data_IF_679969930773
#
_entry.id   IF_679969930773
#
_cell.length_a   1.000
_cell.length_b   1.000
_cell.length_c   1.000
_cell.angle_alpha   90.00
_cell.angle_beta   90.00
_cell.angle_gamma   90.00
#
_symmetry.space_group_name_H-M   'P 1'
#
loop_
_entity.id
_entity.type
_entity.pdbx_description
1 polymer ?
#
# COMPACT_ATOMS: atom_id res chain seq x y z
N UNK A 1 -34.52 116.47 -77.32
CA UNK A 1 -33.65 115.72 -76.99
C UNK A 1 -34.93 114.72 -76.38
N UNK A 2 -34.77 113.32 -76.46
CA UNK A 2 -35.98 112.07 -76.33
C UNK A 2 -35.18 111.31 -75.18
N UNK A 3 -35.31 111.06 -74.06
CA UNK A 3 -34.36 110.56 -73.07
C UNK A 3 -34.15 108.95 -74.06
N UNK A 4 -33.15 108.27 -73.79
CA UNK A 4 -32.38 107.28 -74.61
C UNK A 4 -33.42 105.71 -73.63
N UNK A 5 -34.50 105.26 -74.14
CA UNK A 5 -35.16 103.91 -73.61
C UNK A 5 -34.32 102.87 -72.58
N UNK A 6 -33.97 102.85 -71.92
CA UNK A 6 -33.21 101.70 -71.38
C UNK A 6 -33.93 100.52 -70.70
N UNK A 7 -35.80 100.42 -71.30
CA UNK A 7 -36.18 99.16 -70.39
C UNK A 7 -35.78 97.92 -70.97
N UNK A 8 -35.35 97.89 -72.24
CA UNK A 8 -34.41 96.56 -72.47
C UNK A 8 -33.47 95.67 -71.55
N UNK A 9 -32.36 96.63 -71.65
CA UNK A 9 -31.38 96.95 -70.83
C UNK A 9 -31.25 96.72 -69.53
N UNK A 10 -32.83 97.20 -68.37
CA UNK A 10 -32.86 96.60 -67.08
C UNK A 10 -33.85 95.34 -67.65
N UNK A 11 -34.54 95.36 -68.40
CA UNK A 11 -35.21 93.95 -68.40
C UNK A 11 -33.75 92.26 -68.75
N UNK A 12 -32.61 92.95 -69.15
CA UNK A 12 -31.99 91.86 -69.65
C UNK A 12 -31.43 91.64 -68.03
N UNK A 13 -30.43 92.82 -67.35
CA UNK A 13 -30.31 92.83 -66.03
C UNK A 13 -31.12 92.17 -64.89
N UNK A 14 -32.39 92.51 -65.26
CA UNK A 14 -33.59 91.62 -64.61
C UNK A 14 -33.48 90.05 -64.66
N UNK A 15 -33.58 89.82 -66.26
CA UNK A 15 -33.51 88.79 -66.18
C UNK A 15 -32.12 87.53 -65.44
N UNK A 16 -30.78 88.45 -66.01
CA UNK A 16 -29.20 87.76 -65.63
C UNK A 16 -29.72 87.76 -63.83
N UNK A 17 -29.99 88.76 -63.33
CA UNK A 17 -30.48 89.11 -62.01
C UNK A 17 -31.01 87.23 -61.41
N UNK A 18 -32.49 87.37 -61.89
CA UNK A 18 -33.21 86.16 -61.80
C UNK A 18 -32.73 84.97 -61.84
N UNK A 19 -31.91 84.53 -62.91
CA UNK A 19 -31.36 83.41 -63.37
C UNK A 19 -30.19 83.02 -62.40
N UNK A 20 -29.83 84.10 -61.89
CA UNK A 20 -28.48 83.78 -60.86
C UNK A 20 -29.60 83.67 -59.37
N UNK A 21 -30.79 84.28 -59.01
CA UNK A 21 -31.49 83.53 -57.68
C UNK A 21 -32.01 82.11 -58.24
N UNK A 22 -32.10 81.86 -59.38
CA UNK A 22 -32.86 80.36 -59.50
C UNK A 22 -31.29 79.78 -59.45
N UNK A 23 -30.40 80.17 -59.79
CA UNK A 23 -29.08 78.79 -60.16
C UNK A 23 -28.97 78.52 -58.25
N UNK A 24 -28.95 79.97 -57.32
CA UNK A 24 -28.66 79.68 -56.47
C UNK A 24 -29.88 78.97 -55.52
N UNK A 25 -30.73 79.40 -55.33
CA UNK A 25 -32.16 78.26 -54.79
C UNK A 25 -32.21 77.31 -55.33
N UNK A 26 -31.60 76.73 -56.23
CA UNK A 26 -31.70 75.25 -57.09
C UNK A 26 -30.53 74.89 -56.06
N UNK A 27 -28.95 75.67 -56.08
CA UNK A 27 -27.76 74.85 -55.19
C UNK A 27 -28.23 74.70 -53.69
N UNK A 28 -29.02 75.84 -53.12
CA UNK A 28 -29.57 76.33 -52.11
C UNK A 28 -30.19 74.44 -51.67
N UNK A 29 -31.13 74.30 -52.59
CA UNK A 29 -32.27 73.32 -52.65
C UNK A 29 -31.49 71.48 -52.12
N UNK A 30 -30.46 71.52 -53.05
CA UNK A 30 -29.62 70.01 -53.20
C UNK A 30 -28.37 70.65 -51.93
N UNK A 31 -27.91 71.36 -51.51
CA UNK A 31 -26.70 71.55 -50.66
C UNK A 31 -26.94 70.62 -49.32
N UNK A 32 -27.90 70.29 -49.02
CA UNK A 32 -27.90 69.56 -47.37
C UNK A 32 -28.25 67.83 -47.74
N UNK A 33 -29.12 67.57 -48.83
CA UNK A 33 -28.30 66.73 -49.28
C UNK A 33 -26.82 66.50 -50.03
N UNK A 34 -25.97 66.88 -50.11
CA UNK A 34 -24.99 66.99 -50.79
C UNK A 34 -23.94 67.01 -49.90
N UNK A 35 -24.16 67.57 -48.70
CA UNK A 35 -23.70 67.67 -47.34
C UNK A 35 -24.07 66.36 -46.98
N UNK A 36 -24.96 66.14 -47.18
CA UNK A 36 -25.30 64.10 -46.23
C UNK A 36 -24.54 63.44 -46.88
N UNK A 37 -24.40 63.49 -48.27
CA UNK A 37 -24.02 62.34 -49.12
C UNK A 37 -22.59 62.25 -49.08
N UNK A 38 -22.14 63.54 -49.22
CA UNK A 38 -20.25 63.53 -48.32
C UNK A 38 -20.02 63.08 -46.92
N UNK A 39 -20.78 63.49 -45.93
CA UNK A 39 -20.55 63.12 -44.61
C UNK A 39 -20.84 61.65 -44.52
N UNK A 40 -21.53 60.69 -45.18
CA UNK A 40 -22.17 59.10 -45.36
C UNK A 40 -20.85 58.67 -46.01
N UNK A 41 -20.47 59.30 -47.08
CA UNK A 41 -19.02 59.01 -47.60
C UNK A 41 -18.11 59.04 -47.05
N UNK A 42 -17.48 60.09 -46.31
CA UNK A 42 -16.43 59.92 -45.27
C UNK A 42 -16.88 58.99 -44.11
N UNK A 43 -17.85 58.51 -43.59
CA UNK A 43 -17.85 57.66 -42.48
C UNK A 43 -17.31 56.38 -42.85
N UNK A 44 -18.46 55.96 -44.28
CA UNK A 44 -18.10 54.55 -45.15
C UNK A 44 -16.58 54.55 -45.08
N UNK A 45 -15.77 55.25 -45.51
CA UNK A 45 -14.54 55.83 -45.89
C UNK A 45 -13.56 55.57 -44.22
N UNK A 46 -13.83 56.07 -43.75
CA UNK A 46 -12.99 55.72 -41.98
C UNK A 46 -13.37 54.50 -41.55
N UNK A 47 -14.82 54.00 -41.80
CA UNK A 47 -14.86 52.21 -41.40
C UNK A 47 -14.38 50.91 -42.54
N UNK A 48 -14.27 51.61 -43.96
CA UNK A 48 -12.85 50.89 -44.12
C UNK A 48 -11.82 51.04 -43.57
N UNK A 49 -11.43 51.79 -44.01
CA UNK A 49 -9.72 52.32 -43.48
C UNK A 49 -9.70 51.65 -42.03
N UNK A 50 -10.47 51.44 -41.63
CA UNK A 50 -10.34 51.01 -39.96
C UNK A 50 -10.46 49.11 -40.39
N UNK A 51 -11.36 48.47 -41.17
CA UNK A 51 -11.40 47.19 -41.44
C UNK A 51 -10.02 46.98 -41.92
N UNK A 52 -9.83 47.88 -43.40
CA UNK A 52 -8.69 47.41 -43.90
C UNK A 52 -7.32 47.38 -42.84
N UNK A 53 -7.07 48.44 -42.12
CA UNK A 53 -5.64 48.72 -40.77
C UNK A 53 -5.72 47.38 -40.34
N UNK A 54 -6.76 47.17 -39.62
CA UNK A 54 -7.41 45.90 -38.64
C UNK A 54 -7.36 44.51 -39.59
N UNK A 55 -7.15 44.55 -40.04
CA UNK A 55 -7.04 43.19 -41.39
C UNK A 55 -8.16 42.54 -40.63
N UNK A 56 -9.20 43.20 -40.95
CA UNK A 56 -10.88 42.66 -40.26
C UNK A 56 -11.16 41.03 -41.24
N UNK A 57 -11.12 41.28 -42.41
CA UNK A 57 -11.19 40.22 -43.88
C UNK A 57 -10.37 38.80 -43.26
N UNK A 58 -9.29 39.11 -43.26
CA UNK A 58 -8.10 38.35 -43.06
C UNK A 58 -8.46 37.50 -41.67
N UNK A 59 -8.55 38.25 -40.62
CA UNK A 59 -8.70 37.97 -39.40
C UNK A 59 -10.09 36.46 -39.30
N UNK A 60 -11.34 37.23 -40.24
CA UNK A 60 -12.18 36.37 -40.09
C UNK A 60 -12.40 35.45 -40.56
N UNK A 61 -11.30 35.20 -41.95
CA UNK A 61 -10.92 34.42 -42.31
C UNK A 61 -10.03 33.20 -41.48
N UNK A 62 -9.14 33.39 -41.38
CA UNK A 62 -8.43 32.76 -40.44
C UNK A 62 -9.35 32.04 -38.99
N UNK A 63 -10.16 33.16 -38.35
CA UNK A 63 -10.96 32.69 -37.69
C UNK A 63 -12.17 31.23 -38.13
N UNK A 64 -12.78 31.16 -39.29
CA UNK A 64 -13.56 30.44 -40.05
C UNK A 64 -12.49 29.03 -39.98
N UNK A 65 -11.65 29.21 -40.77
CA UNK A 65 -10.42 28.14 -41.37
C UNK A 65 -10.20 27.48 -39.39
N UNK A 66 -9.41 28.08 -38.29
CA UNK A 66 -9.34 27.40 -37.09
C UNK A 66 -10.19 26.77 -36.56
N UNK A 67 -11.64 27.31 -36.86
CA UNK A 67 -13.02 26.57 -36.23
C UNK A 67 -12.92 25.38 -37.09
N UNK A 68 -12.86 24.98 -38.27
CA UNK A 68 -13.06 24.12 -38.86
C UNK A 68 -12.07 23.01 -38.47
N UNK A 69 -11.01 23.55 -38.05
CA UNK A 69 -9.54 22.55 -38.15
C UNK A 69 -10.36 21.81 -36.62
N UNK A 70 -10.91 22.90 -35.59
CA UNK A 70 -11.01 22.31 -34.72
C UNK A 70 -11.91 21.10 -34.42
N UNK A 71 -12.82 21.64 -35.10
CA UNK A 71 -13.91 20.58 -35.63
C UNK A 71 -13.80 19.31 -35.72
N UNK A 72 -13.12 19.60 -36.76
CA UNK A 72 -12.52 18.17 -36.97
C UNK A 72 -11.51 17.46 -36.52
N UNK A 73 -10.76 18.26 -35.92
CA UNK A 73 -9.66 17.50 -34.23
C UNK A 73 -10.43 16.78 -33.27
N UNK A 74 -11.83 17.97 -33.34
CA UNK A 74 -12.99 17.23 -32.01
C UNK A 74 -13.78 15.80 -32.67
N UNK A 75 -13.75 15.59 -33.60
CA UNK A 75 -14.88 14.50 -34.66
C UNK A 75 -13.76 13.55 -34.75
N UNK A 76 -11.94 13.60 -34.75
CA UNK A 76 -10.96 12.30 -34.98
C UNK A 76 -11.08 11.54 -33.44
N UNK A 77 -10.96 12.95 -32.53
CA UNK A 77 -11.17 12.80 -30.87
C UNK A 77 -12.34 11.57 -30.33
N UNK A 78 -13.54 12.17 -30.95
CA UNK A 78 -14.72 11.42 -30.50
C UNK A 78 -14.91 10.03 -31.31
N UNK A 79 -14.25 9.88 -32.62
CA UNK A 79 -13.85 8.39 -32.99
C UNK A 79 -13.02 7.67 -32.15
N UNK A 80 -12.14 8.26 -31.68
CA UNK A 80 -11.11 7.56 -31.19
C UNK A 80 -11.66 7.74 -30.08
N UNK A 81 -12.05 7.92 -29.21
CA UNK A 81 -12.67 7.64 -27.84
C UNK A 81 -13.61 6.61 -28.08
N UNK A 82 -14.69 6.42 -28.73
CA UNK A 82 -16.00 5.59 -29.14
C UNK A 82 -14.81 4.10 -29.44
N UNK A 83 -13.66 4.02 -30.44
CA UNK A 83 -13.14 3.14 -30.79
C UNK A 83 -12.33 2.40 -29.58
N UNK A 84 -12.61 3.00 -28.64
CA UNK A 84 -11.51 2.95 -27.26
C UNK A 84 -12.27 2.18 -26.52
N UNK A 85 -13.67 2.80 -26.31
CA UNK A 85 -14.42 2.22 -25.16
C UNK A 85 -15.10 1.30 -26.11
N UNK A 86 -15.52 0.41 -27.51
CA UNK A 86 -15.46 -0.40 -28.02
C UNK A 86 -14.61 -1.35 -27.54
N UNK A 87 -13.47 -0.89 -28.19
CA UNK A 87 -12.20 -2.14 -27.54
C UNK A 87 -12.21 -2.35 -25.96
N UNK A 88 -12.55 -1.43 -25.17
CA UNK A 88 -12.44 -1.93 -23.71
C UNK A 88 -13.59 -2.74 -23.35
N UNK A 89 -14.69 -2.70 -23.69
CA UNK A 89 -15.95 -3.62 -23.51
C UNK A 89 -15.86 -4.84 -24.38
N UNK A 90 -15.32 -4.69 -25.90
CA UNK A 90 -14.97 -6.41 -26.00
C UNK A 90 -13.73 -7.02 -25.22
N UNK A 91 -13.37 -6.08 -24.90
CA UNK A 91 -11.69 -6.68 -23.75
C UNK A 91 -12.61 -7.25 -22.41
N UNK A 92 -13.57 -6.58 -22.05
CA UNK A 92 -13.99 -7.21 -20.89
C UNK A 92 -15.04 -8.10 -21.09
N UNK A 93 -15.53 -8.30 -22.37
CA UNK A 93 -16.32 -9.47 -22.53
C UNK A 93 -15.14 -10.78 -23.04
N UNK A 94 -14.32 -10.23 -23.43
CA UNK A 94 -12.96 -11.43 -23.96
C UNK A 94 -12.70 -11.95 -22.58
N UNK A 95 -12.34 -11.14 -21.95
CA UNK A 95 -12.22 -11.26 -20.15
C UNK A 95 -13.18 -12.17 -19.07
N UNK A 96 -14.64 -11.47 -19.61
CA UNK A 96 -15.72 -12.61 -18.59
C UNK A 96 -15.71 -14.34 -19.59
N UNK A 97 -15.58 -14.52 -20.49
CA UNK A 97 -15.45 -15.83 -21.62
C UNK A 97 -14.32 -16.13 -21.02
N UNK A 98 -13.30 -16.06 -20.51
CA UNK A 98 -11.77 -16.28 -20.03
C UNK A 98 -11.82 -16.97 -18.36
N UNK A 99 -12.58 -15.80 -17.81
CA UNK A 99 -12.61 -15.85 -16.73
C UNK A 99 -13.31 -17.54 -16.07
N UNK A 100 -12.71 -18.51 -16.12
CA UNK A 100 -13.22 -19.78 -15.89
C UNK A 100 -13.08 -19.86 -14.33
N UNK A 101 -14.54 -19.84 -13.69
CA UNK A 101 -15.09 -20.10 -12.53
C UNK A 101 -14.77 -21.31 -12.09
N UNK A 102 -14.75 -22.24 -12.97
CA UNK A 102 -14.55 -23.87 -12.86
C UNK A 102 -12.79 -23.28 -12.21
N UNK A 103 -12.21 -23.41 -12.96
CA UNK A 103 -10.16 -23.05 -12.62
C UNK A 103 -10.41 -22.79 -11.30
N UNK A 104 -10.92 -21.87 -11.29
CA UNK A 104 -10.47 -21.02 -9.79
C UNK A 104 -11.44 -21.83 -8.48
N UNK A 105 -12.59 -22.40 -8.57
CA UNK A 105 -12.84 -23.35 -8.04
C UNK A 105 -11.81 -24.67 -7.70
N UNK A 106 -11.29 -24.99 -8.66
CA UNK A 106 -10.55 -26.08 -9.03
C UNK A 106 -9.38 -25.80 -7.93
N UNK A 107 -8.58 -24.93 -8.33
CA UNK A 107 -7.44 -24.08 -7.39
C UNK A 107 -7.78 -24.04 -5.49
N UNK A 108 -9.24 -23.90 -5.44
CA UNK A 108 -9.58 -23.63 -3.95
C UNK A 108 -10.36 -25.27 -3.43
N UNK A 109 -10.12 -26.02 -4.35
CA UNK A 109 -10.53 -27.85 -3.89
C UNK A 109 -8.80 -28.21 -3.81
N UNK A 110 -7.75 -27.81 -4.27
CA UNK A 110 -6.26 -28.14 -4.24
C UNK A 110 -6.07 -27.86 -2.82
N UNK A 111 -6.21 -26.38 -2.35
CA UNK A 111 -5.65 -26.16 -1.26
C UNK A 111 -6.95 -26.54 -0.15
N UNK A 112 -8.35 -26.91 -0.19
CA UNK A 112 -9.42 -27.78 0.93
C UNK A 112 -8.72 -29.04 1.07
N UNK A 113 -8.56 -30.06 -0.18
CA UNK A 113 -8.11 -31.23 -0.20
C UNK A 113 -6.92 -31.27 0.67
N UNK A 114 -5.34 -30.14 0.62
CA UNK A 114 -4.22 -30.25 0.94
C UNK A 114 -4.28 -30.08 2.86
N UNK A 115 -5.46 -29.45 2.82
CA UNK A 115 -5.47 -29.08 4.38
C UNK A 115 -6.53 -30.18 5.14
N UNK A 116 -7.73 -31.02 4.93
CA UNK A 116 -8.02 -31.42 5.35
C UNK A 116 -8.16 -33.06 5.00
N UNK A 117 -7.45 -33.42 3.96
CA UNK A 117 -7.18 -34.27 3.25
C UNK A 117 -8.69 -35.13 2.19
N UNK A 118 -8.54 -36.56 1.71
CA UNK A 118 -9.50 -36.64 0.80
C UNK A 118 -11.20 -36.09 0.97
N UNK A 119 -11.65 -35.40 0.52
CA UNK A 119 -13.02 -35.57 0.27
C UNK A 119 -13.87 -34.75 1.17
N UNK A 120 -13.47 -34.29 2.53
CA UNK A 120 -13.75 -33.91 3.60
C UNK A 120 -14.55 -32.54 3.50
N UNK A 121 -13.95 -31.79 2.67
CA UNK A 121 -14.83 -30.21 1.97
C UNK A 121 -14.17 -29.71 0.43
N UNK A 122 -15.36 -29.56 -0.43
CA UNK A 122 -15.12 -28.98 -1.89
C UNK A 122 -16.07 -28.31 -2.65
N UNK A 123 -15.66 -27.70 -3.35
CA UNK A 123 -16.57 -26.64 -4.27
C UNK A 123 -17.16 -27.54 -5.29
N UNK A 124 -18.63 -27.35 -5.95
CA UNK A 124 -19.02 -28.39 -6.96
C UNK A 124 -19.95 -27.50 -7.57
N UNK A 125 -18.92 -26.98 -8.94
CA UNK A 125 -19.99 -26.00 -9.89
C UNK A 125 -21.81 -26.71 -9.93
N UNK A 126 -22.70 -25.92 -9.87
CA UNK A 126 -24.31 -26.46 -10.49
C UNK A 126 -24.60 -25.83 -11.72
N UNK A 127 -24.44 -26.16 -12.97
CA UNK A 127 -25.04 -25.59 -13.68
C UNK A 127 -26.59 -25.54 -13.71
N UNK A 128 -26.68 -24.11 -14.03
CA UNK A 128 -28.42 -23.79 -13.67
C UNK A 128 -28.88 -23.87 -15.31
N UNK A 129 -29.43 -24.39 -16.19
CA UNK A 129 -30.05 -24.51 -17.01
C UNK A 129 -30.89 -23.70 -17.74
N UNK A 130 -31.21 -22.20 -16.78
CA UNK A 130 -31.86 -20.98 -17.37
C UNK A 130 -31.33 -19.93 -17.23
N UNK A 131 -29.74 -19.81 -17.22
CA UNK A 131 -28.67 -18.51 -16.98
C UNK A 131 -27.93 -19.06 -17.43
N UNK A 132 -27.60 -18.61 -18.78
CA UNK A 132 -26.33 -18.93 -20.05
C UNK A 132 -25.02 -18.04 -19.20
N UNK A 133 -24.61 -17.77 -17.75
CA UNK A 133 -23.88 -16.59 -17.97
C UNK A 133 -23.04 -17.11 -16.28
N UNK A 134 -23.91 -17.56 -15.07
CA UNK A 134 -23.49 -17.64 -13.90
C UNK A 134 -23.71 -19.02 -13.05
N UNK A 135 -22.41 -19.17 -12.41
CA UNK A 135 -21.86 -20.57 -12.28
C UNK A 135 -21.75 -20.27 -11.06
N UNK A 136 -22.92 -21.36 -10.11
CA UNK A 136 -23.40 -21.18 -8.58
C UNK A 136 -21.90 -22.63 -8.22
N UNK A 137 -21.62 -22.20 -6.52
CA UNK A 137 -21.08 -23.15 -6.25
C UNK A 137 -21.43 -23.53 -4.80
N UNK A 138 -21.96 -25.03 -5.04
CA UNK A 138 -22.68 -25.69 -3.60
C UNK A 138 -21.33 -26.40 -3.01
N UNK A 139 -20.98 -25.97 -1.80
CA UNK A 139 -20.25 -26.81 -0.60
C UNK A 139 -20.25 -28.30 -0.23
N UNK A 140 -19.51 -29.08 -0.58
CA UNK A 140 -20.00 -30.45 0.02
C UNK A 140 -18.90 -31.04 0.78
N UNK A 141 -19.81 -31.84 1.83
CA UNK A 141 -18.68 -32.20 3.04
C UNK A 141 -18.81 -33.53 3.09
N UNK A 142 -18.13 -34.47 3.23
CA UNK A 142 -18.06 -36.12 2.54
C UNK A 142 -18.50 -36.52 1.46
N UNK A 143 -18.71 -35.74 0.44
CA UNK A 143 -19.77 -36.21 -1.05
C UNK A 143 -21.12 -35.70 -0.88
N UNK A 144 -21.17 -34.96 0.49
CA UNK A 144 -23.10 -34.74 0.71
C UNK A 144 -22.79 -33.23 0.66
N UNK A 145 -23.81 -32.28 0.39
CA UNK A 145 -24.38 -30.90 0.75
C UNK A 145 -24.07 -30.59 1.91
N UNK A 146 -23.52 -29.49 2.29
CA UNK A 146 -23.00 -29.25 3.64
C UNK A 146 -24.01 -27.69 3.74
N UNK A 147 -24.92 -28.24 4.75
CA UNK A 147 -25.97 -27.38 4.66
C UNK A 147 -25.47 -26.13 5.84
N UNK A 148 -24.33 -26.73 6.81
CA UNK A 148 -23.81 -26.07 8.37
C UNK A 148 -22.57 -26.10 8.15
N UNK A 149 -21.93 -25.05 7.74
CA UNK A 149 -20.12 -24.91 7.97
C UNK A 149 -19.73 -24.47 9.58
N UNK A 150 -18.99 -24.53 10.38
CA UNK A 150 -17.99 -23.75 11.16
C UNK A 150 -17.61 -22.52 11.03
N UNK A 151 -17.90 -21.36 12.19
CA UNK A 151 -17.15 -20.20 12.10
C UNK A 151 -15.13 -20.77 10.98
N UNK A 152 -15.22 -21.68 11.48
CA UNK A 152 -13.41 -21.73 10.56
C UNK A 152 -13.66 -22.59 9.54
N UNK A 153 -14.52 -23.17 8.81
CA UNK A 153 -14.44 -23.95 7.70
C UNK A 153 -14.98 -22.51 6.97
N UNK A 154 -15.84 -21.90 7.56
CA UNK A 154 -16.70 -20.51 6.49
C UNK A 154 -14.93 -19.35 6.56
N UNK A 155 -14.49 -19.39 7.67
CA UNK A 155 -13.18 -18.26 7.33
C UNK A 155 -12.31 -18.81 6.22
N UNK A 156 -11.54 -20.09 6.03
CA UNK A 156 -10.70 -20.87 5.94
C UNK A 156 -11.36 -21.34 4.07
N UNK A 157 -12.33 -21.62 4.31
CA UNK A 157 -12.96 -21.29 2.65
C UNK A 157 -12.24 -19.98 1.68
N UNK A 158 -12.73 -18.96 2.73
CA UNK A 158 -12.96 -18.03 2.47
C UNK A 158 -11.66 -17.29 1.65
N UNK A 159 -10.44 -17.89 3.12
CA UNK A 159 -9.22 -17.49 2.55
C UNK A 159 -8.32 -18.21 1.30
N UNK A 160 -8.95 -19.76 1.42
CA UNK A 160 -8.29 -20.06 0.01
C UNK A 160 -9.25 -19.70 -0.96
N UNK A 161 -10.57 -19.09 -1.00
CA UNK A 161 -10.80 -18.01 -2.42
C UNK A 161 -10.03 -17.14 -2.45
N UNK A 162 -9.58 -15.88 -1.57
CA UNK A 162 -8.75 -15.12 -1.57
C UNK A 162 -7.43 -15.27 -2.72
N UNK A 163 -6.89 -16.75 -2.19
CA UNK A 163 -6.08 -16.95 -2.24
C UNK A 163 -5.98 -17.09 -4.05
N UNK A 164 -7.09 -18.68 -4.30
CA UNK A 164 -7.12 -18.09 -5.62
C UNK A 164 -7.41 -17.23 -6.57
N UNK A 165 -8.14 -15.96 -6.02
CA UNK A 165 -8.48 -15.03 -7.07
C UNK A 165 -7.08 -14.33 -7.28
N UNK A 166 -6.23 -14.47 -6.36
CA UNK A 166 -4.65 -13.42 -6.32
C UNK A 166 -3.79 -13.84 -7.99
N UNK A 167 -4.34 -15.29 -8.46
CA UNK A 167 -3.76 -16.03 -9.39
C UNK A 167 -4.75 -15.51 -10.91
N UNK A 168 -6.06 -14.52 -10.63
CA UNK A 168 -6.96 -14.94 -11.99
C UNK A 168 -6.79 -13.63 -12.57
N UNK A 169 -7.02 -13.98 -13.46
CA UNK A 169 -6.41 -12.65 -14.76
C UNK A 169 -6.55 -11.29 -14.85
N UNK A 170 -7.72 -10.94 -13.83
CA UNK A 170 -7.57 -9.08 -13.32
C UNK A 170 -6.67 -8.89 -11.88
N UNK A 171 -6.01 -10.07 -11.68
CA UNK A 171 -5.26 -9.37 -10.34
C UNK A 171 -4.00 -10.16 -11.18
N UNK A 172 -3.26 -11.25 -11.69
CA UNK A 172 -2.54 -11.84 -12.16
C UNK A 172 -1.44 -10.66 -12.81
N UNK A 173 -0.04 -10.32 -12.64
CA UNK A 173 0.95 -10.08 -13.28
C UNK A 173 0.72 -8.06 -12.98
N UNK A 174 -1.06 -7.56 -12.25
CA UNK A 174 -0.85 -6.18 -11.79
C UNK A 174 -0.57 -6.16 -10.46
N UNK A 175 0.22 -7.01 -9.65
CA UNK A 175 1.26 -6.50 -8.75
C UNK A 175 0.03 -5.97 -7.90
N UNK A 176 -1.19 -6.47 -7.72
CA UNK A 176 -2.09 -5.77 -6.77
C UNK A 176 -1.17 -5.12 -4.93
N UNK A 177 -1.62 -4.15 -4.11
CA UNK A 177 -2.10 -4.30 -2.83
C UNK A 177 -2.74 -5.53 -1.92
N UNK A 178 -1.89 -6.49 -0.88
CA UNK A 178 -2.95 -7.18 -0.71
C UNK A 178 -2.98 -6.94 1.09
N UNK A 179 -4.29 -6.80 1.82
CA UNK A 179 -4.50 -7.04 3.18
C UNK A 179 -4.64 -8.23 3.64
N UNK A 180 -4.33 -8.82 4.15
CA UNK A 180 -4.74 -10.23 4.84
C UNK A 180 -4.89 -10.01 6.55
N UNK A 181 -6.38 -9.61 7.18
CA UNK A 181 -6.36 -9.54 8.64
C UNK A 181 -6.87 -10.32 9.06
N UNK A 182 -6.22 -11.02 10.13
CA UNK A 182 -6.24 -12.28 11.00
C UNK A 182 -6.74 -13.72 10.67
N UNK A 183 -5.92 -14.02 9.36
CA UNK A 183 -6.16 -15.37 8.32
C UNK A 183 -6.26 -16.43 9.34
N UNK A 184 -6.47 -16.53 10.80
CA UNK A 184 -6.61 -17.46 11.09
C UNK A 184 -7.70 -17.29 12.66
N UNK A 185 -8.81 -18.17 12.23
CA UNK A 185 -9.88 -17.74 13.26
C UNK A 185 -9.90 -19.01 14.58
N UNK A 186 -8.70 -20.10 14.67
CA UNK A 186 -8.79 -20.78 15.51
C UNK A 186 -7.32 -20.97 16.12
N UNK A 187 -7.10 -21.52 17.59
CA UNK A 187 -6.11 -21.98 17.85
C UNK A 187 -5.53 -23.57 17.49
N UNK A 188 -6.09 -23.64 16.57
CA UNK A 188 -5.52 -25.03 15.64
C UNK A 188 -4.09 -24.90 15.22
N UNK A 189 -3.09 -25.57 15.90
CA UNK A 189 -1.59 -25.33 15.44
C UNK A 189 -1.41 -26.26 13.75
N UNK A 190 -2.73 -27.03 13.61
CA UNK A 190 -2.22 -27.48 11.97
C UNK A 190 -3.29 -26.29 11.35
N UNK A 191 -4.20 -25.55 11.75
CA UNK A 191 -4.10 -24.54 10.90
C UNK A 191 -3.68 -23.58 10.70
N UNK A 192 -2.77 -22.90 11.71
CA UNK A 192 -1.72 -21.58 11.85
C UNK A 192 -0.36 -22.19 10.83
N UNK A 193 0.10 -23.16 10.74
CA UNK A 193 0.88 -23.96 9.96
C UNK A 193 0.01 -24.00 8.36
N UNK A 194 -0.66 -24.50 7.90
CA UNK A 194 -1.38 -24.65 6.80
C UNK A 194 -1.31 -23.32 6.40
N UNK A 195 -2.32 -21.91 7.00
CA UNK A 195 -2.69 -20.96 6.48
C UNK A 195 -0.94 -20.25 6.40
N UNK A 196 -0.44 -20.47 6.92
CA UNK A 196 1.53 -19.27 7.12
C UNK A 196 1.48 -20.36 5.70
N UNK A 197 1.68 -21.78 5.78
CA UNK A 197 2.51 -21.98 4.19
C UNK A 197 1.51 -21.96 2.97
N UNK A 198 0.39 -21.58 2.68
CA UNK A 198 -0.02 -20.82 1.52
C UNK A 198 0.11 -19.50 1.57
N UNK A 199 0.40 -18.47 2.81
CA UNK A 199 0.98 -17.26 2.52
C UNK A 199 2.03 -17.09 1.97
N UNK A 200 2.75 -18.07 2.42
CA UNK A 200 4.48 -18.48 2.27
C UNK A 200 4.54 -18.28 0.29
N UNK A 201 3.73 -19.64 0.16
CA UNK A 201 4.05 -20.41 -1.02
C UNK A 201 3.07 -19.45 -1.91
N UNK A 202 2.13 -18.82 -2.01
CA UNK A 202 1.12 -18.50 -2.88
C UNK A 202 1.47 -16.72 -3.17
N UNK A 203 1.94 -16.50 -1.91
CA UNK A 203 1.83 -14.81 -1.91
C UNK A 203 3.23 -14.58 -1.63
N UNK A 204 4.24 -14.56 -0.99
CA UNK A 204 5.48 -14.53 -0.40
C UNK A 204 6.44 -14.70 -1.40
N UNK A 205 6.59 -15.97 -2.05
CA UNK A 205 7.55 -16.64 -2.93
C UNK A 205 6.71 -16.23 -4.25
N UNK A 206 6.42 -15.61 -4.53
CA UNK A 206 5.22 -15.92 -5.76
C UNK A 206 5.88 -13.81 -6.48
N UNK A 207 5.63 -13.49 -5.33
CA UNK A 207 6.31 -11.77 -5.29
C UNK A 207 5.12 -11.09 -6.20
N UNK A 208 4.20 -11.42 -6.82
CA UNK A 208 3.16 -11.08 -7.14
C UNK A 208 2.53 -9.43 -6.73
N UNK A 209 3.19 -8.71 -5.87
CA UNK A 209 2.32 -7.61 -5.17
C UNK A 209 2.82 -6.51 -5.05
N UNK A 210 2.46 -5.14 -4.85
CA UNK A 210 3.54 -4.02 -4.90
C UNK A 210 3.63 -4.25 -3.15
N UNK A 211 2.42 -3.91 -2.42
CA UNK A 211 2.27 -4.13 -0.92
C UNK A 211 1.91 -5.56 -0.15
N UNK A 212 2.15 -5.53 0.78
CA UNK A 212 1.38 -6.81 1.73
C UNK A 212 1.28 -6.73 2.71
N UNK A 213 0.69 -6.56 3.23
CA UNK A 213 -0.02 -6.05 4.85
C UNK A 213 -0.61 -7.96 5.50
N UNK A 214 -0.05 -8.08 6.64
CA UNK A 214 -0.30 -9.00 7.63
C UNK A 214 -0.79 -8.63 8.62
N UNK A 215 -1.84 -8.82 9.32
CA UNK A 215 -2.29 -8.53 10.47
C UNK A 215 -2.69 -9.54 11.51
N UNK A 216 -2.65 -9.54 12.87
CA UNK A 216 -2.76 -10.76 13.72
C UNK A 216 -2.98 -10.66 15.02
N UNK A 217 -3.87 -10.96 15.94
CA UNK A 217 -4.10 -10.83 17.02
C UNK A 217 -3.30 -12.22 17.97
N UNK A 218 -2.81 -12.97 17.12
CA UNK A 218 -2.06 -13.89 17.48
C UNK A 218 -0.58 -14.62 17.24
N UNK A 219 -0.22 -14.42 18.56
CA UNK A 219 1.71 -14.78 18.82
C UNK A 219 2.08 -15.93 18.98
N UNK A 220 1.81 -16.87 18.39
CA UNK A 220 2.26 -17.53 17.34
C UNK A 220 2.25 -18.11 16.56
N UNK A 221 1.05 -17.33 15.37
CA UNK A 221 1.36 -16.52 14.24
C UNK A 221 1.97 -15.85 13.84
N UNK A 222 1.93 -14.97 14.73
CA UNK A 222 3.37 -13.71 14.64
C UNK A 222 4.65 -14.51 14.75
N UNK A 223 4.99 -15.29 14.93
CA UNK A 223 6.46 -16.00 15.27
C UNK A 223 6.80 -16.96 13.43
N UNK A 224 5.81 -17.07 13.27
CA UNK A 224 5.70 -17.70 12.00
C UNK A 224 5.90 -16.53 10.70
N UNK A 225 5.42 -15.61 11.50
CA UNK A 225 5.37 -14.13 10.30
C UNK A 225 6.14 -13.79 9.99
N UNK A 226 7.29 -13.60 11.70
CA UNK A 226 8.73 -13.47 11.64
C UNK A 226 9.59 -13.57 10.96
N UNK A 227 9.83 -15.49 10.31
CA UNK A 227 10.12 -15.73 9.38
C UNK A 227 10.09 -15.36 8.01
N UNK A 228 8.61 -14.93 7.87
CA UNK A 228 8.32 -14.52 6.32
C UNK A 228 9.41 -13.47 5.79
N UNK A 229 10.68 -14.10 4.57
CA UNK A 229 11.43 -13.32 3.38
C UNK A 229 11.04 -13.27 2.34
N UNK A 230 10.72 -12.45 1.81
CA UNK A 230 10.30 -12.33 0.19
C UNK A 230 11.12 -11.81 -0.20
N UNK A 231 11.54 -12.54 -1.37
CA UNK A 231 12.91 -11.75 -2.08
C UNK A 231 12.53 -10.76 -3.38
N UNK A 232 12.82 -10.10 -4.01
CA UNK A 232 12.34 -9.45 -5.01
C UNK A 232 13.60 -9.47 -6.08
N UNK A 233 13.35 -9.29 -7.25
CA UNK A 233 14.03 -9.08 -8.23
C UNK A 233 15.31 -7.74 -8.48
N UNK A 234 16.27 -7.58 -8.09
CA UNK A 234 16.22 -5.80 -8.00
C UNK A 234 17.10 -5.30 -10.08
N UNK A 235 16.67 -4.76 -10.19
CA UNK A 235 16.90 -4.25 -12.14
C UNK A 235 18.76 -3.66 -11.60
N UNK A 236 19.08 -3.13 -10.31
CA UNK A 236 20.38 -2.43 -10.57
C UNK A 236 21.16 -3.64 -10.11
N UNK A 237 21.04 -4.35 -9.35
CA UNK A 237 22.01 -5.68 -8.67
C UNK A 237 21.68 -6.78 -9.63
N UNK A 238 20.67 -7.17 -10.31
CA UNK A 238 21.11 -8.11 -10.82
C UNK A 238 20.97 -9.10 -10.18
N UNK A 239 20.10 -9.25 -9.34
CA UNK A 239 20.22 -10.11 -7.94
C UNK A 239 18.62 -10.35 -7.02
N UNK A 240 18.68 -11.31 -6.09
CA UNK A 240 17.20 -11.25 -5.57
C UNK A 240 17.59 -10.72 -3.94
N UNK A 241 17.05 -9.54 -4.17
CA UNK A 241 16.93 -8.81 -2.78
C UNK A 241 16.21 -9.36 -1.49
N UNK A 242 16.28 -9.13 -0.31
CA UNK A 242 15.30 -8.85 0.21
C UNK A 242 14.48 -7.99 0.56
N UNK A 243 12.88 -7.81 0.40
CA UNK A 243 12.01 -6.81 0.37
C UNK A 243 12.01 -6.12 1.69
N UNK A 244 11.81 -4.98 2.14
CA UNK A 244 11.46 -4.21 3.16
C UNK A 244 10.87 -4.91 3.76
N UNK A 245 10.84 -5.55 5.31
CA UNK A 245 10.02 -5.34 6.15
C UNK A 245 9.52 -4.46 7.40
N UNK A 246 8.48 -4.43 7.63
CA UNK A 246 7.90 -3.67 8.99
C UNK A 246 7.10 -4.17 9.64
N UNK A 247 6.98 -3.65 11.48
CA UNK A 247 6.25 -4.45 12.23
C UNK A 247 5.49 -3.15 12.89
N UNK A 248 4.20 -3.39 13.26
CA UNK A 248 3.47 -2.19 13.61
C UNK A 248 2.50 -3.02 14.91
N UNK A 249 2.03 -2.28 16.03
CA UNK A 249 1.29 -2.41 16.92
C UNK A 249 0.00 -1.98 16.80
N UNK A 250 -1.22 -1.98 16.81
CA UNK A 250 -2.65 -1.25 16.40
C UNK A 250 -2.55 -1.39 18.53
N UNK A 251 -2.60 0.04 18.94
CA UNK A 251 -3.32 -0.33 20.63
C UNK A 251 -4.48 0.51 20.37
N UNK A 252 -5.92 0.13 21.27
CA UNK A 252 -6.92 0.66 21.63
C UNK A 252 -6.59 1.68 23.05
N UNK A 253 -6.99 3.08 22.79
CA UNK A 253 -6.55 3.95 24.02
C UNK A 253 -8.38 4.39 23.89
N UNK A 254 -9.44 3.50 24.79
CA UNK A 254 -10.72 3.92 25.30
C UNK A 254 -11.30 3.71 23.94
N UNK A 255 -11.45 4.94 23.23
CA UNK A 255 -12.62 4.97 21.58
C UNK A 255 -11.44 5.01 20.63
N UNK A 256 -10.52 5.35 20.65
CA UNK A 256 -9.27 5.80 19.72
C UNK A 256 -8.84 4.35 19.56
N UNK A 257 -8.16 4.12 18.42
CA UNK A 257 -7.22 3.20 17.77
C UNK A 257 -5.75 4.09 16.97
N UNK A 258 -4.73 3.42 17.37
CA UNK A 258 -3.14 4.19 17.09
C UNK A 258 -2.65 2.86 16.35
N UNK A 259 -2.39 3.01 15.37
CA UNK A 259 -1.15 2.53 15.12
C UNK A 259 0.02 3.28 15.41
N UNK A 260 1.01 2.22 15.87
CA UNK A 260 2.57 2.42 16.37
C UNK A 260 3.30 1.92 15.76
N UNK A 261 4.81 2.01 15.65
CA UNK A 261 6.06 0.70 15.36
C UNK A 261 6.17 -0.34 16.50
N UNK A 262 6.23 -1.31 16.25
CA UNK A 262 6.28 -2.57 17.49
C UNK A 262 7.67 -2.07 18.30
N UNK A 263 7.29 -2.43 18.96
CA UNK A 263 8.86 -2.38 20.22
C UNK A 263 9.44 -3.10 19.96
N UNK A 264 10.47 -3.13 20.10
CA UNK A 264 11.83 -4.07 19.54
C UNK A 264 12.01 -5.07 20.22
N UNK A 265 11.36 -4.81 21.63
CA UNK A 265 11.70 -6.48 22.14
C UNK A 265 10.39 -7.40 21.76
N UNK A 266 8.94 -7.00 20.86
CA UNK A 266 8.21 -7.68 19.93
C UNK A 266 8.60 -8.16 18.86
N UNK A 267 9.96 -6.81 18.05
CA UNK A 267 9.63 -6.96 16.68
C UNK A 267 11.09 -7.49 16.29
N UNK A 268 12.36 -7.58 16.92
CA UNK A 268 13.68 -7.83 17.16
C UNK A 268 14.03 -9.47 16.92
N UNK A 269 13.50 -9.60 18.03
CA UNK A 269 13.87 -11.57 18.76
C UNK A 269 12.57 -11.97 18.24
N UNK A 270 13.04 -13.03 17.76
CA UNK A 270 12.34 -14.16 17.25
C UNK A 270 11.51 -15.62 18.25
N UNK A 271 12.44 -15.56 19.32
CA UNK A 271 11.76 -16.43 20.54
C UNK A 271 12.27 -15.41 21.64
N UNK A 272 11.67 -15.83 22.91
CA UNK A 272 12.21 -15.54 23.94
C UNK A 272 13.51 -15.56 24.38
N UNK A 273 13.92 -16.93 23.45
CA UNK A 273 15.26 -17.57 24.08
C UNK A 273 16.04 -16.57 23.54
N UNK A 274 15.91 -16.01 22.46
CA UNK A 274 17.21 -14.89 21.86
C UNK A 274 16.56 -13.65 22.17
N UNK A 275 15.97 -12.93 23.14
CA UNK A 275 15.34 -12.31 23.93
C UNK A 275 16.48 -12.39 25.39
N UNK A 276 15.96 -13.31 25.67
CA UNK A 276 17.25 -13.65 27.36
C UNK A 276 18.31 -13.41 26.71
N UNK A 277 18.90 -14.51 25.79
CA UNK A 277 20.39 -13.90 25.45
C UNK A 277 20.74 -12.77 24.86
N UNK A 278 20.36 -11.83 24.59
CA UNK A 278 20.11 -10.43 24.28
C UNK A 278 20.42 -9.83 25.39
N UNK A 279 19.88 -9.93 26.60
CA UNK A 279 20.06 -9.12 27.89
C UNK A 279 21.11 -9.59 28.76
N UNK A 280 21.24 -10.92 28.57
CA UNK A 280 23.21 -11.93 29.35
C UNK A 280 24.11 -10.82 28.72
N UNK A 281 24.10 -10.99 27.42
CA UNK A 281 25.03 -10.18 26.59
C UNK A 281 25.08 -8.87 26.92
N UNK A 282 24.15 -7.80 26.85
CA UNK A 282 23.86 -6.52 27.20
C UNK A 282 24.64 -6.68 28.90
N UNK A 283 24.09 -7.23 29.64
CA UNK A 283 24.44 -7.47 31.01
C UNK A 283 26.24 -7.46 31.44
N UNK A 284 26.33 -8.57 30.02
CA UNK A 284 28.27 -8.58 30.28
C UNK A 284 29.28 -7.61 29.74
N UNK A 285 28.06 -7.16 29.02
CA UNK A 285 28.93 -5.79 28.55
C UNK A 285 29.30 -4.72 29.50
N UNK A 286 28.10 -4.57 30.32
CA UNK A 286 28.19 -3.30 31.45
C UNK A 286 29.63 -3.07 31.73
N UNK A 287 30.39 -1.84 31.50
CA UNK A 287 31.44 -1.55 32.06
C UNK A 287 31.32 -0.73 33.82
N UNK A 288 30.32 0.03 33.83
CA UNK A 288 29.32 0.95 34.18
C UNK A 288 28.52 0.64 34.94
N UNK A 289 28.32 1.00 36.38
CA UNK A 289 26.68 0.81 36.26
C UNK A 289 25.99 2.16 36.24
N UNK A 290 24.64 2.07 35.87
CA UNK A 290 24.55 3.55 36.04
C UNK A 290 22.06 3.40 35.69
N UNK A 291 21.59 4.27 35.84
CA UNK A 291 20.28 4.18 35.71
C UNK A 291 19.97 3.53 34.44
N UNK A 292 20.80 3.64 33.17
CA UNK A 292 20.11 3.08 32.28
C UNK A 292 20.37 1.43 32.11
N UNK A 293 21.08 0.71 32.86
CA UNK A 293 21.05 -0.37 33.31
C UNK A 293 20.66 -1.20 34.56
N UNK A 294 20.82 -0.54 35.26
CA UNK A 294 19.66 -1.05 36.21
C UNK A 294 19.13 -1.66 36.93
N UNK A 295 17.77 -1.18 36.22
CA UNK A 295 16.64 -2.96 35.43
C UNK A 295 17.09 -3.98 35.26
N UNK A 296 18.17 -3.99 34.14
CA UNK A 296 18.64 -5.05 33.90
C UNK A 296 19.12 -6.11 34.75
N UNK A 297 20.28 -5.30 35.19
CA UNK A 297 21.03 -5.85 36.53
C UNK A 297 19.90 -6.45 37.85
N UNK A 298 18.93 -5.75 38.45
CA UNK A 298 17.98 -6.33 39.23
C UNK A 298 17.79 -7.36 38.33
N UNK A 299 17.15 -7.38 37.15
CA UNK A 299 15.97 -8.92 37.17
C UNK A 299 17.31 -9.58 36.55
N UNK A 300 18.11 -9.83 36.20
CA UNK A 300 19.35 -10.46 35.43
C UNK A 300 19.16 -11.72 36.02
N UNK A 301 19.01 -12.38 37.55
CA UNK A 301 18.77 -13.49 37.93
C UNK A 301 17.56 -14.58 37.26
N UNK A 302 16.41 -13.38 37.16
CA UNK A 302 15.22 -14.35 36.26
C UNK A 302 15.58 -14.55 35.25
N UNK A 303 16.32 -13.57 34.29
CA UNK A 303 16.98 -14.01 32.87
C UNK A 303 17.66 -14.75 32.80
N UNK A 304 18.74 -15.08 33.72
CA UNK A 304 19.75 -15.55 33.67
C UNK A 304 19.12 -17.72 33.72
N UNK A 305 18.08 -17.32 34.90
CA UNK A 305 16.96 -19.01 35.19
C UNK A 305 17.05 -19.10 34.10
N UNK A 306 15.51 -18.06 33.11
CA UNK A 306 15.02 -18.91 32.07
C UNK A 306 15.59 -19.38 30.85
N UNK A 307 16.86 -18.54 30.67
CA UNK A 307 17.39 -18.64 29.48
C UNK A 307 18.30 -19.67 29.53
N UNK A 308 18.70 -20.22 30.92
CA UNK A 308 19.82 -21.61 31.57
C UNK A 308 18.98 -22.69 31.01
N UNK A 309 17.74 -22.44 32.17
CA UNK A 309 16.26 -23.89 31.78
C UNK A 309 16.28 -24.06 30.65
N UNK A 310 15.93 -23.21 29.94
CA UNK A 310 15.73 -23.58 28.31
C UNK A 310 16.96 -24.04 27.57
N UNK A 311 18.41 -23.58 27.99
CA UNK A 311 19.58 -23.72 27.24
C UNK A 311 19.88 -25.27 27.59
N UNK A 312 19.86 -25.51 28.94
CA UNK A 312 20.22 -26.88 29.48
C UNK A 312 19.52 -27.86 29.34
N UNK A 313 18.01 -27.75 28.79
CA UNK A 313 17.00 -28.86 28.51
C UNK A 313 17.68 -29.30 27.35
N UNK A 314 17.61 -28.22 26.71
CA UNK A 314 18.00 -28.46 24.75
C UNK A 314 19.30 -29.74 24.86
N UNK A 315 20.37 -28.82 25.46
CA UNK A 315 21.48 -29.55 26.02
C UNK A 315 21.70 -30.96 26.82
N UNK A 316 21.16 -31.00 27.67
CA UNK A 316 20.68 -31.86 28.22
C UNK A 316 19.39 -32.56 28.33
N UNK A 317 18.82 -33.49 27.48
CA UNK A 317 17.63 -33.52 27.26
C UNK A 317 16.97 -35.08 28.37
N UNK A 318 17.13 -34.28 29.31
CA UNK A 318 16.97 -35.52 30.26
C UNK A 318 16.12 -35.08 31.52
N UNK A 319 15.85 -36.10 32.47
CA UNK A 319 14.76 -35.69 33.35
C UNK A 319 15.79 -35.29 34.96
N UNK A 320 17.11 -34.65 34.66
CA UNK A 320 17.58 -34.16 36.28
C UNK A 320 17.42 -32.72 36.21
N UNK A 321 17.45 -32.07 37.16
CA UNK A 321 16.94 -30.63 37.57
C UNK A 321 17.90 -29.74 36.98
N UNK A 322 17.72 -28.68 37.31
CA UNK A 322 18.46 -27.56 36.48
C UNK A 322 19.98 -27.01 37.23
N UNK A 323 20.08 -27.38 38.71
CA UNK A 323 21.56 -27.15 39.47
C UNK A 323 22.45 -28.45 39.10
N UNK A 324 21.82 -29.52 38.73
CA UNK A 324 22.78 -30.88 38.21
C UNK A 324 22.91 -30.46 37.07
N UNK A 325 22.36 -30.24 35.97
CA UNK A 325 22.71 -30.00 34.89
C UNK A 325 23.44 -28.32 34.51
N UNK A 326 23.36 -27.83 35.57
CA UNK A 326 24.38 -26.44 36.06
C UNK A 326 26.00 -26.96 35.89
N UNK A 327 25.71 -27.75 37.09
CA UNK A 327 27.07 -28.50 37.67
C UNK A 327 27.80 -29.17 36.60
N UNK A 328 27.20 -29.78 35.48
CA UNK A 328 27.45 -31.17 34.98
C UNK A 328 27.91 -29.44 33.25
N UNK A 329 27.53 -28.67 32.75
CA UNK A 329 27.49 -27.40 31.72
C UNK A 329 28.61 -27.30 32.27
N UNK A 330 29.15 -26.80 33.33
CA UNK A 330 30.04 -25.97 34.21
C UNK A 330 31.93 -26.58 34.36
N UNK A 331 31.55 -28.26 34.68
CA UNK A 331 32.54 -29.43 34.76
C UNK A 331 33.33 -28.46 36.23
N UNK A 332 34.08 -28.12 35.84
CA UNK A 332 35.20 -27.92 36.92
C UNK A 332 35.27 -26.89 37.85
N UNK A 333 34.03 -25.78 36.59
CA UNK A 333 34.18 -24.15 37.13
C UNK A 333 32.77 -24.41 38.62
N UNK A 334 32.70 -25.22 39.77
CA UNK A 334 31.59 -25.43 40.86
C UNK A 334 31.08 -24.40 41.06
N UNK A 335 32.24 -23.29 41.30
CA UNK A 335 32.24 -22.21 41.82
C UNK A 335 31.25 -21.00 41.36
N UNK A 336 31.53 -21.08 39.76
CA UNK A 336 30.34 -20.54 39.00
C UNK A 336 29.04 -20.86 38.65
N UNK A 337 29.24 -22.40 38.65
CA UNK A 337 27.70 -23.17 39.00
C UNK A 337 27.23 -22.97 40.01
N UNK A 338 27.69 -22.85 41.54
CA UNK A 338 27.11 -22.88 41.92
C UNK A 338 26.76 -21.22 42.43
N UNK A 339 27.48 -19.93 42.47
CA UNK A 339 26.64 -18.67 42.35
C UNK A 339 25.71 -18.02 41.10
N UNK A 340 26.13 -19.03 39.92
CA UNK A 340 25.00 -18.90 38.94
C UNK A 340 23.70 -19.53 39.52
N UNK A 341 23.59 -20.51 40.47
CA UNK A 341 22.32 -21.43 40.66
C UNK A 341 22.02 -20.18 42.17
N UNK A 342 22.60 -19.79 43.11
CA UNK A 342 22.06 -18.91 43.96
C UNK A 342 21.77 -17.76 43.69
N UNK A 343 22.31 -17.22 42.35
CA UNK A 343 22.10 -15.56 41.80
C UNK A 343 20.50 -15.98 41.19
N UNK A 344 20.13 -17.19 40.42
CA UNK A 344 18.97 -17.33 39.65
C UNK A 344 17.94 -17.77 40.63
N UNK A 345 18.34 -18.62 42.10
CA UNK A 345 17.19 -18.77 42.71
C UNK A 345 16.91 -17.92 43.59
N UNK A 346 17.92 -16.64 44.27
CA UNK A 346 17.39 -15.67 45.24
C UNK A 346 16.65 -14.63 44.87
N UNK A 347 17.02 -14.34 43.01
CA UNK A 347 16.46 -13.35 42.24
C UNK A 347 14.97 -14.05 41.92
N UNK A 348 14.54 -14.97 41.64
CA UNK A 348 13.18 -15.63 41.33
C UNK A 348 12.38 -15.94 42.64
N UNK A 349 12.62 -15.76 44.07
CA UNK A 349 11.89 -15.92 44.60
C UNK A 349 11.50 -14.48 45.57
N UNK A 350 10.81 -13.40 45.55
CA UNK A 350 10.97 -12.83 46.48
C UNK A 350 10.58 -12.95 48.28
N UNK A 351 11.54 -13.08 48.68
CA UNK A 351 12.26 -12.66 50.14
C UNK A 351 12.31 -11.53 50.60
N UNK A 352 11.99 -11.57 52.11
CA UNK A 352 12.11 -10.16 53.04
C UNK A 352 13.02 -9.54 52.74
N UNK A 353 14.33 -10.75 52.67
CA UNK A 353 15.62 -10.30 52.91
C UNK A 353 15.91 -9.70 51.68
N UNK A 354 15.25 -10.19 50.58
CA UNK A 354 15.66 -9.21 49.65
C UNK A 354 15.08 -7.80 49.29
N UNK A 355 13.81 -7.92 49.72
CA UNK A 355 13.16 -6.17 49.77
C UNK A 355 14.20 -5.70 50.88
N UNK A 356 14.76 -5.58 51.47
CA UNK A 356 15.57 -4.92 52.78
C UNK A 356 17.06 -4.69 51.63
N UNK A 357 17.44 -5.60 50.41
CA UNK A 357 18.63 -5.28 50.00
C UNK A 357 18.08 -3.44 48.66
N UNK A 358 18.86 -2.91 49.21
CA UNK A 358 18.96 -1.55 48.47
C UNK A 358 20.49 -1.64 47.41
N UNK A 359 21.07 -2.37 47.58
CA UNK A 359 22.20 -2.56 46.84
C UNK A 359 22.46 -2.96 45.59
N UNK A 360 23.19 -2.49 44.96
CA UNK A 360 24.12 -3.18 43.46
C UNK A 360 24.40 -4.74 44.24
N UNK A 361 23.91 -4.80 42.57
CA UNK A 361 24.62 -6.57 42.39
C UNK A 361 25.36 -6.87 41.19
N UNK A 362 26.40 -6.53 41.54
CA UNK A 362 27.99 -6.62 40.79
C UNK A 362 28.10 -7.94 40.56
N UNK A 363 27.44 -9.26 41.49
CA UNK A 363 27.71 -10.48 41.10
C UNK A 363 26.60 -10.58 39.45
N UNK A 364 25.70 -9.75 39.20
CA UNK A 364 25.16 -10.05 38.41
C UNK A 364 25.89 -10.18 36.71
N UNK A 365 26.99 -8.93 36.51
CA UNK A 365 27.33 -9.05 35.98
C UNK A 365 28.72 -9.75 35.51
N UNK A 366 29.57 -10.45 36.84
CA UNK A 366 30.41 -11.23 36.65
C UNK A 366 29.26 -12.40 36.12
N UNK A 367 28.28 -13.17 36.80
CA UNK A 367 27.59 -14.35 36.27
C UNK A 367 27.55 -14.04 35.34
N UNK A 368 27.05 -13.13 34.51
CA UNK A 368 26.84 -12.72 32.76
C UNK A 368 27.99 -13.13 32.02
N UNK A 369 29.33 -12.19 32.43
CA UNK A 369 30.37 -12.94 31.86
C UNK A 369 30.73 -14.17 32.09
N UNK A 370 30.21 -14.68 32.94
CA UNK A 370 30.99 -16.24 32.95
C UNK A 370 29.85 -17.42 32.06
N UNK A 371 28.62 -17.17 32.22
CA UNK A 371 27.87 -17.63 31.05
C UNK A 371 28.54 -17.15 29.71
N UNK A 372 28.67 -15.90 29.17
CA UNK A 372 29.22 -15.58 27.66
C UNK A 372 30.32 -16.78 27.85
N UNK A 373 31.30 -16.26 28.70
CA UNK A 373 32.52 -17.18 28.69
C UNK A 373 32.55 -18.41 28.59
N UNK A 374 31.49 -19.24 28.99
CA UNK A 374 30.69 -20.56 28.73
C UNK A 374 30.28 -21.17 27.16
N UNK A 375 29.37 -20.43 26.53
CA UNK A 375 28.51 -20.13 25.54
C UNK A 375 29.96 -20.14 24.34
N UNK A 376 30.62 -19.55 24.83
CA UNK A 376 32.04 -19.18 23.71
C UNK A 376 32.29 -20.29 23.80
N UNK A 377 32.81 -21.32 24.33
CA UNK A 377 33.03 -22.73 23.95
C UNK A 377 32.55 -23.36 22.91
N UNK A 378 31.33 -23.25 22.82
CA UNK A 378 30.62 -23.78 21.49
C UNK A 378 30.58 -22.70 20.40
N UNK A 379 31.92 -22.30 19.95
CA UNK A 379 32.01 -21.49 18.72
C UNK A 379 30.89 -21.31 17.54
N UNK A 380 30.35 -22.00 17.34
CA UNK A 380 28.98 -22.17 15.94
C UNK A 380 27.46 -22.13 16.54
N UNK A 381 27.71 -22.14 17.90
CA UNK A 381 26.26 -22.05 18.47
C UNK A 381 26.21 -20.09 18.86
N UNK A 382 27.32 -20.09 19.51
CA UNK A 382 27.67 -18.61 20.15
C UNK A 382 27.91 -17.55 18.77
N UNK A 383 28.02 -18.15 17.62
CA UNK A 383 27.89 -17.09 16.43
C UNK A 383 26.48 -17.51 15.83
N UNK A 384 26.00 -17.99 16.13
CA UNK A 384 24.48 -18.04 15.66
C UNK A 384 23.42 -17.26 17.05
N UNK A 385 24.05 -17.71 17.60
CA UNK A 385 23.15 -16.20 19.19
C UNK A 385 23.43 -15.06 18.77
N UNK A 386 24.67 -14.60 18.29
CA UNK A 386 24.92 -13.53 17.94
C UNK A 386 24.63 -12.62 16.66
N UNK A 387 24.25 -13.51 15.64
CA UNK A 387 23.36 -13.18 14.54
C UNK A 387 21.91 -12.84 15.08
N UNK A 388 22.07 -13.19 15.67
CA UNK A 388 19.93 -13.85 16.83
C UNK A 388 19.80 -12.35 17.24
N UNK A 389 20.50 -11.44 17.52
CA UNK A 389 20.53 -10.46 18.20
C UNK A 389 21.08 -9.06 17.23
N UNK A 390 21.70 -9.46 16.48
CA UNK A 390 22.19 -8.52 15.56
C UNK A 390 21.23 -8.02 14.24
#
# INVERSE_FOLDING_TARGET
EIPEDKTVDLGNIINTYNDIVDDNNKFTSELENAKKNAQNALRLQEVFEFCDTIKYSEIMKKIDILQKEKNKASETLQSIQNKIDVKMAELQEKRRLLNDEEEGARQVNQYLKNYFGYNYLSLQAEKIDNESSKTRFKIYRNNKPAFNLSEGECSFIAFCYFIAKLNDIDTQNKKPIIWIDDPISSLDSNHVFFVYSLILSEIVKKCNWSQLFLSTHNLDFLKYLHRLNAKEHSPSKNKLVSVEKRYFVIQRKGELSTIQKMPKYLSEYATEYNYLFSQIYKCSQIETIDDSNHDLICNFGNIARRFLEIHLYFKYPDMSDCADKLRKYFKTDDIAAEMINRLCNESSHGSLEQAEKVDELPEAIYVAKKIIKKLQEDTEQYSSLLNSIS
#
